data_IF_573449980583
#
_entry.id   IF_573449980583
#
_cell.length_a   1.000
_cell.length_b   1.000
_cell.length_c   1.000
_cell.angle_alpha   90.00
_cell.angle_beta   90.00
_cell.angle_gamma   90.00
#
_symmetry.space_group_name_H-M   'P 1'
#
loop_
_entity.id
_entity.type
_entity.pdbx_description
1 polymer ?
#
# COMPACT_ATOMS: atom_id res chain seq x y z
N UNK A 1 16.76 16.08 16.41
CA UNK A 1 16.80 14.92 16.16
C UNK A 1 16.00 13.47 16.89
N UNK A 2 14.64 13.82 17.11
CA UNK A 2 14.14 12.59 17.92
C UNK A 2 14.34 11.27 17.64
N UNK A 3 15.65 10.73 17.97
CA UNK A 3 16.03 9.31 17.89
C UNK A 3 15.02 8.65 18.61
N UNK A 4 13.90 8.10 17.57
CA UNK A 4 12.90 7.19 18.18
C UNK A 4 13.82 5.97 18.20
N UNK A 5 13.30 5.22 19.29
CA UNK A 5 14.09 3.70 19.65
C UNK A 5 13.44 3.03 18.08
N UNK A 6 14.62 2.52 16.94
CA UNK A 6 13.70 2.50 15.90
C UNK A 6 13.64 0.04 15.84
N UNK A 7 12.23 0.40 16.39
CA UNK A 7 11.83 -0.98 16.05
C UNK A 7 11.81 -0.86 14.78
N UNK A 8 12.23 -2.59 14.95
CA UNK A 8 11.94 -3.32 13.51
C UNK A 8 10.53 -3.88 13.48
N UNK A 9 10.21 -3.88 12.02
CA UNK A 9 8.68 -4.87 12.50
C UNK A 9 9.18 -6.27 12.32
N UNK A 10 7.72 -7.62 12.79
CA UNK A 10 8.47 -8.30 13.25
C UNK A 10 6.94 -9.78 12.71
N UNK A 11 7.88 -10.98 12.71
CA UNK A 11 6.41 -12.44 12.25
C UNK A 11 5.83 -11.81 13.68
N UNK A 12 6.05 -12.22 14.58
CA UNK A 12 5.16 -11.72 15.76
C UNK A 12 4.38 -10.56 15.71
N UNK A 13 5.01 -9.57 15.65
CA UNK A 13 3.91 -8.39 15.22
C UNK A 13 2.95 -8.86 14.16
N UNK A 14 3.30 -9.33 13.40
CA UNK A 14 2.57 -9.72 12.15
C UNK A 14 1.28 -10.59 12.62
N UNK A 15 1.39 -11.46 13.62
CA UNK A 15 0.80 -12.48 14.40
C UNK A 15 -0.47 -11.62 15.26
N UNK A 16 0.45 -10.72 16.34
CA UNK A 16 -0.83 -9.74 16.89
C UNK A 16 -1.69 -9.02 16.40
N UNK A 17 -0.98 -8.19 15.09
CA UNK A 17 -2.14 -7.31 14.35
C UNK A 17 -2.96 -7.94 13.64
N UNK A 18 -2.92 -9.80 13.68
CA UNK A 18 -3.91 -10.21 12.77
C UNK A 18 -5.25 -10.37 13.38
N UNK A 19 -5.35 -10.39 14.67
CA UNK A 19 -5.49 -10.98 15.76
C UNK A 19 -6.87 -9.79 15.69
N UNK A 20 -5.83 -8.27 16.07
CA UNK A 20 -6.66 -7.30 15.83
C UNK A 20 -7.38 -6.72 14.64
N UNK A 21 -6.62 -6.86 13.77
CA UNK A 21 -7.96 -6.92 12.14
C UNK A 21 -8.74 -7.45 12.13
N UNK A 22 -8.25 -8.68 12.62
CA UNK A 22 -9.66 -9.61 12.30
C UNK A 22 -10.72 -9.36 12.93
N UNK A 23 -10.21 -8.46 14.06
CA UNK A 23 -11.83 -8.78 14.96
C UNK A 23 -12.59 -7.07 14.20
N UNK A 24 -12.30 -6.21 13.43
CA UNK A 24 -12.84 -5.39 13.05
C UNK A 24 -13.16 -5.22 11.46
N UNK A 25 -11.92 -5.97 10.62
CA UNK A 25 -12.13 -5.94 9.32
C UNK A 25 -12.84 -7.22 9.04
N UNK A 26 -13.45 -7.12 7.69
CA UNK A 26 -13.88 -8.24 7.33
C UNK A 26 -13.04 -9.15 6.27
N UNK A 27 -12.71 -10.19 6.38
CA UNK A 27 -11.82 -11.17 5.54
C UNK A 27 -12.46 -11.04 4.20
N UNK A 28 -11.25 -10.48 3.14
CA UNK A 28 -11.80 -10.68 1.82
C UNK A 28 -11.47 -11.84 1.78
N UNK A 29 -12.34 -12.12 0.25
CA UNK A 29 -12.40 -13.10 -0.61
C UNK A 29 -10.99 -13.70 -1.42
N UNK A 30 -10.63 -14.76 -1.08
CA UNK A 30 -9.38 -15.47 -1.96
C UNK A 30 -10.40 -16.09 -2.97
N UNK A 31 -10.23 -15.62 -4.21
CA UNK A 31 -10.69 -16.31 -5.57
C UNK A 31 -9.89 -16.79 -6.45
N UNK A 32 -10.50 -17.99 -6.85
CA UNK A 32 -10.06 -18.69 -7.79
C UNK A 32 -9.49 -18.04 -9.14
N UNK A 33 -8.35 -18.53 -10.08
CA UNK A 33 -8.62 -17.46 -11.30
C UNK A 33 -7.44 -18.99 -11.81
N UNK A 34 -7.57 -18.22 -13.46
CA UNK A 34 -6.62 -19.03 -14.15
C UNK A 34 -5.24 -18.34 -14.85
N UNK A 35 -4.48 -18.19 -14.88
CA UNK A 35 -3.60 -17.54 -15.59
C UNK A 35 -2.33 -18.54 -16.68
N UNK A 36 -2.44 -18.36 -18.00
CA UNK A 36 -1.85 -19.27 -18.55
C UNK A 36 -2.14 -20.70 -18.58
N UNK A 37 -3.45 -21.11 -18.48
CA UNK A 37 -3.76 -22.41 -18.00
C UNK A 37 -3.75 -23.24 -16.74
N UNK A 38 -2.90 -22.65 -15.70
CA UNK A 38 -2.67 -22.68 -14.92
C UNK A 38 -3.31 -22.18 -13.46
N UNK A 39 -3.56 -22.86 -12.73
CA UNK A 39 -5.09 -22.07 -11.10
C UNK A 39 -3.95 -21.43 -10.56
N UNK A 40 -4.21 -20.08 -9.92
CA UNK A 40 -3.86 -19.57 -8.71
C UNK A 40 -4.86 -18.51 -8.44
N UNK A 41 -4.27 -18.03 -7.34
CA UNK A 41 -5.30 -17.61 -6.82
C UNK A 41 -5.33 -15.65 -7.08
N UNK A 42 -6.25 -15.10 -6.20
CA UNK A 42 -6.51 -13.54 -6.19
C UNK A 42 -6.91 -13.22 -4.91
N UNK A 43 -5.99 -12.29 -3.74
CA UNK A 43 -6.54 -12.16 -2.33
C UNK A 43 -7.43 -10.61 -3.13
N UNK A 44 -8.38 -9.95 -2.69
CA UNK A 44 -9.41 -9.30 -3.15
C UNK A 44 -9.20 -8.24 -1.76
N UNK A 45 -8.10 -7.71 -1.53
CA UNK A 45 -7.90 -6.31 -0.77
C UNK A 45 -8.55 -5.49 -1.18
N UNK A 46 -9.14 -4.67 -2.17
CA UNK A 46 -9.80 -3.57 -3.00
C UNK A 46 -11.56 -3.92 -2.32
N UNK A 47 -11.74 -5.20 -1.71
CA UNK A 47 -12.62 -4.88 -1.00
C UNK A 47 -13.06 -4.96 0.22
N UNK A 48 -12.13 -4.24 0.98
CA UNK A 48 -11.87 -3.58 1.96
C UNK A 48 -12.86 -2.44 2.11
N UNK A 49 -13.04 -2.00 3.65
CA UNK A 49 -14.04 -0.99 3.44
C UNK A 49 -13.68 0.59 3.48
N UNK A 50 -12.62 0.88 3.03
CA UNK A 50 -12.06 1.90 2.10
C UNK A 50 -11.40 1.60 0.69
N UNK A 51 -11.52 0.30 0.49
CA UNK A 51 -11.30 0.03 -0.69
C UNK A 51 -9.88 -0.29 -1.55
N UNK A 52 -8.97 -0.76 -0.15
CA UNK A 52 -8.15 -1.02 -0.44
C UNK A 52 -7.14 -1.51 0.82
N UNK A 53 -6.52 -2.54 0.84
CA UNK A 53 -5.26 -2.37 1.69
C UNK A 53 -4.66 -2.23 3.29
N UNK A 54 -4.85 -0.36 2.35
CA UNK A 54 -3.93 0.38 3.79
C UNK A 54 -4.32 0.72 5.30
N UNK A 55 -5.98 0.39 5.36
CA UNK A 55 -7.25 0.00 6.58
C UNK A 55 -6.07 -0.85 7.42
N UNK A 56 -5.71 -2.05 6.92
CA UNK A 56 -5.18 -3.06 7.84
C UNK A 56 -4.04 -1.92 8.69
N UNK A 57 -2.70 -1.52 8.11
CA UNK A 57 -1.61 -1.24 8.80
C UNK A 57 -2.39 0.27 9.32
N UNK A 58 -2.86 0.94 9.17
CA UNK A 58 -3.79 1.93 9.77
C UNK A 58 -4.36 1.49 10.81
N UNK A 59 -5.27 0.92 10.92
CA UNK A 59 -6.12 -0.18 12.27
C UNK A 59 -4.84 -0.26 13.14
N UNK A 60 -4.31 -1.17 12.44
CA UNK A 60 -3.17 -1.67 14.02
C UNK A 60 -2.41 -0.40 14.04
N UNK A 61 -1.72 0.06 14.14
CA UNK A 61 -1.12 1.27 14.38
C UNK A 61 -1.50 1.89 14.92
N UNK A 62 -2.95 2.37 14.89
CA UNK A 62 -3.63 3.78 16.00
C UNK A 62 -3.95 2.59 16.61
N UNK A 63 -4.91 1.30 16.44
CA UNK A 63 -4.99 0.53 17.53
C UNK A 63 -4.51 0.22 19.37
N UNK A 64 -2.45 0.33 18.73
CA UNK A 64 -2.07 0.61 19.35
C UNK A 64 -1.16 1.85 20.25
N UNK A 65 -1.77 3.16 20.02
CA UNK A 65 -1.97 4.36 20.71
C UNK A 65 -1.81 4.11 21.91
N UNK A 66 -0.89 5.23 22.98
CA UNK A 66 -1.27 4.87 24.14
C UNK A 66 -2.92 6.05 24.57
N UNK A 67 -3.48 6.29 25.61
CA UNK A 67 -4.45 6.93 25.79
C UNK A 67 -3.64 8.49 25.25
N UNK A 68 -2.56 8.96 25.73
CA UNK A 68 -1.99 10.16 25.66
C UNK A 68 -1.77 10.63 24.06
N UNK A 69 -1.57 9.62 23.42
CA UNK A 69 -1.28 9.74 21.98
C UNK A 69 -2.99 9.68 21.44
N UNK A 70 -2.88 8.96 21.86
CA UNK A 70 -4.87 9.08 20.41
C UNK A 70 -5.51 10.51 21.44
N UNK A 71 -5.12 11.44 22.72
CA UNK A 71 -5.89 12.58 22.83
C UNK A 71 -4.84 13.34 21.90
N UNK A 72 -3.79 13.32 21.95
CA UNK A 72 -3.31 14.10 20.76
C UNK A 72 -3.21 14.19 18.97
N UNK A 73 -3.81 12.72 19.27
CA UNK A 73 -4.45 12.62 17.69
C UNK A 73 -3.11 12.70 16.86
N UNK A 74 -3.93 11.98 15.18
CA UNK A 74 -2.54 11.53 14.15
C UNK A 74 -2.62 12.58 13.36
N UNK A 75 -1.40 12.77 12.33
CA UNK A 75 -0.60 12.97 11.16
C UNK A 75 -0.39 12.08 10.53
N UNK A 76 -0.88 12.13 9.23
CA UNK A 76 -0.43 11.68 8.19
C UNK A 76 -0.30 12.36 6.80
N UNK A 77 0.53 11.57 5.92
CA UNK A 77 0.90 12.36 4.98
C UNK A 77 0.61 11.23 3.30
N UNK A 78 -0.59 12.24 2.84
CA UNK A 78 -1.04 11.13 1.57
C UNK A 78 -2.10 11.78 1.20
N UNK A 79 -2.15 11.61 -0.58
CA UNK A 79 -3.37 11.53 -0.78
C UNK A 79 -4.43 10.77 -1.61
N UNK A 80 -4.13 9.53 -0.62
CA UNK A 80 -4.85 8.20 -1.70
C UNK A 80 -5.21 7.11 -0.54
N UNK A 81 -5.09 6.13 -0.92
CA UNK A 81 -5.77 4.89 0.07
C UNK A 81 -5.12 5.15 1.44
N UNK A 82 -3.69 5.71 1.62
CA UNK A 82 -3.22 5.70 3.42
C UNK A 82 -3.54 7.11 4.38
N UNK A 83 -4.29 7.78 3.31
CA UNK A 83 -5.12 9.16 3.72
C UNK A 83 -6.47 8.72 4.56
N UNK A 84 -7.11 7.50 3.62
CA UNK A 84 -8.55 7.19 3.75
C UNK A 84 -8.40 6.19 5.19
N UNK A 85 -7.51 5.28 4.91
CA UNK A 85 -7.00 4.31 5.82
C UNK A 85 -7.08 4.81 7.19
N UNK A 86 -5.82 5.97 7.13
CA UNK A 86 -5.71 6.62 8.81
C UNK A 86 -7.17 7.20 9.21
N UNK A 87 -7.63 7.66 8.54
CA UNK A 87 -9.35 8.60 8.88
C UNK A 87 -9.96 8.07 8.97
N UNK A 88 -10.47 7.14 8.54
CA UNK A 88 -11.59 5.45 8.92
C UNK A 88 -10.95 5.17 10.11
N UNK A 89 -9.92 4.83 10.35
CA UNK A 89 -9.58 4.40 11.78
C UNK A 89 -9.38 5.19 13.02
N UNK A 90 -9.16 6.08 12.50
CA UNK A 90 -9.15 7.46 13.14
C UNK A 90 -10.55 7.84 14.11
N UNK A 91 -11.41 7.85 13.27
CA UNK A 91 -13.11 8.44 13.36
C UNK A 91 -13.33 6.96 14.30
N UNK A 92 -12.70 5.90 13.84
CA UNK A 92 -13.71 4.36 15.06
C UNK A 92 -13.03 4.82 16.37
N UNK A 93 -12.12 4.82 16.57
CA UNK A 93 -11.34 4.86 17.36
C UNK A 93 -11.64 6.57 18.34
N UNK A 94 -11.98 7.38 17.86
CA UNK A 94 -12.88 8.36 18.47
C UNK A 94 -11.46 9.43 18.42
N UNK A 95 -10.73 9.38 17.57
CA UNK A 95 -9.62 10.20 17.74
C UNK A 95 -9.24 11.42 16.40
N UNK A 96 -8.60 12.34 16.41
CA UNK A 96 -8.54 13.38 15.80
C UNK A 96 -7.38 12.57 14.76
N UNK A 97 -7.64 13.36 13.50
CA UNK A 97 -6.83 12.88 12.35
C UNK A 97 -6.45 14.31 11.13
N UNK A 98 -5.46 14.57 11.36
CA UNK A 98 -4.88 15.05 10.50
C UNK A 98 -4.03 15.34 9.03
N UNK A 99 -4.46 15.18 7.79
CA UNK A 99 -3.87 14.75 6.60
C UNK A 99 -3.77 16.00 6.08
N UNK A 100 -2.00 15.99 5.63
CA UNK A 100 -1.30 16.61 5.17
C UNK A 100 -1.00 16.00 3.36
N UNK A 101 -2.54 16.74 2.55
CA UNK A 101 -2.37 16.43 0.93
C UNK A 101 -2.10 17.90 0.29
N UNK A 102 -1.48 17.85 -1.11
CA UNK A 102 -1.24 18.58 -1.79
C UNK A 102 -2.46 19.02 -2.40
N UNK A 103 -2.75 20.45 -3.02
CA UNK A 103 -3.73 21.57 -3.22
C UNK A 103 -3.72 20.92 -4.61
N UNK A 104 -2.97 20.18 -5.12
CA UNK A 104 -3.61 19.83 -6.68
C UNK A 104 -4.19 18.54 -6.34
N UNK A 105 -4.72 18.04 -5.63
CA UNK A 105 -4.99 16.46 -5.14
C UNK A 105 -6.46 16.27 -6.18
N UNK A 106 -7.04 15.66 -6.43
CA UNK A 106 -8.26 15.29 -6.77
C UNK A 106 -9.68 15.70 -6.38
N UNK A 107 -10.00 16.12 -6.39
CA UNK A 107 -11.35 17.00 -5.59
C UNK A 107 -12.34 15.60 -4.72
N UNK A 108 -12.16 14.48 -5.40
CA UNK A 108 -13.23 13.08 -4.95
C UNK A 108 -12.13 12.64 -3.94
N UNK A 109 -10.62 12.82 -4.30
CA UNK A 109 -9.90 12.04 -2.64
C UNK A 109 -10.26 13.05 -1.83
N UNK A 110 -9.97 14.42 -1.75
CA UNK A 110 -10.13 14.93 -1.02
C UNK A 110 -11.59 15.13 -0.22
N UNK A 111 -12.60 15.25 -0.79
CA UNK A 111 -13.93 14.99 -0.36
C UNK A 111 -14.07 13.55 0.27
N UNK A 112 -13.48 12.52 -0.36
CA UNK A 112 -13.32 10.96 0.65
C UNK A 112 -12.73 11.36 2.00
N UNK A 113 -11.59 11.88 2.08
CA UNK A 113 -10.77 11.92 3.42
C UNK A 113 -11.73 13.16 4.15
N UNK A 114 -12.17 13.95 3.79
CA UNK A 114 -13.11 15.07 4.61
C UNK A 114 -14.29 14.22 5.18
N UNK A 115 -15.26 13.45 4.19
CA UNK A 115 -16.22 12.52 4.59
C UNK A 115 -16.01 11.21 5.52
N UNK A 116 -14.65 11.21 5.92
CA UNK A 116 -14.30 9.95 6.80
C UNK A 116 -13.78 10.87 8.07
N UNK A 117 -13.90 12.07 8.19
CA UNK A 117 -13.69 13.06 9.55
C UNK A 117 -12.10 13.19 9.88
N UNK A 118 -11.47 13.12 8.64
CA UNK A 118 -10.17 13.95 8.98
C UNK A 118 -10.55 15.34 8.34
N UNK A 119 -9.38 16.46 9.32
CA UNK A 119 -8.94 17.56 9.03
C UNK A 119 -7.95 17.34 7.65
N UNK A 120 -8.23 18.38 6.98
CA UNK A 120 -7.32 18.08 5.61
C UNK A 120 -6.50 19.47 5.99
N UNK A 121 -5.23 19.61 6.04
CA UNK A 121 -4.23 20.59 5.29
C UNK A 121 -3.87 20.00 4.49
N UNK A 122 -3.34 21.79 3.71
CA UNK A 122 -2.99 21.27 2.01
C UNK A 122 -1.65 22.33 2.19
N UNK A 123 -0.81 21.52 1.16
CA UNK A 123 0.62 22.15 0.92
C UNK A 123 0.81 22.05 -0.85
N UNK A 124 1.58 23.21 -0.88
CA UNK A 124 1.70 23.51 -2.09
C UNK A 124 2.98 22.94 -3.20
N UNK A 125 2.58 22.07 -3.64
CA UNK A 125 3.65 20.93 -4.72
C UNK A 125 3.86 21.81 -5.90
N UNK A 126 5.33 22.62 -5.79
CA UNK A 126 5.90 23.12 -6.63
C UNK A 126 7.29 23.19 -6.07
N UNK A 127 8.20 23.45 -7.23
CA UNK A 127 9.69 23.90 -6.53
C UNK A 127 9.65 24.51 -5.58
N UNK A 128 10.46 24.40 -4.79
CA UNK A 128 10.88 26.17 -3.25
C UNK A 128 11.02 27.18 -4.05
N UNK A 129 11.87 28.09 -5.18
CA UNK A 129 11.81 28.62 -5.99
C UNK A 129 10.62 29.23 -6.79
N UNK A 130 9.94 28.57 -6.24
CA UNK A 130 8.25 28.98 -7.21
C UNK A 130 7.24 28.78 -5.55
N UNK A 131 7.57 28.88 -4.34
CA UNK A 131 7.08 29.00 -3.26
C UNK A 131 6.54 27.63 -2.74
N UNK A 132 7.18 26.22 -3.71
CA UNK A 132 6.64 24.98 -2.63
C UNK A 132 7.14 24.93 -1.56
N UNK A 133 6.09 23.90 -1.20
CA UNK A 133 6.13 23.10 0.54
C UNK A 133 6.72 21.93 0.55
N UNK A 134 7.67 21.83 1.33
CA UNK A 134 7.84 20.33 1.61
C UNK A 134 7.03 19.60 2.65
N UNK A 135 6.34 18.74 1.75
CA UNK A 135 5.09 17.99 2.78
C UNK A 135 5.87 17.18 4.05
N UNK A 136 6.67 16.98 4.52
CA UNK A 136 7.07 16.36 5.85
C UNK A 136 7.50 17.66 6.20
N UNK A 137 8.39 18.13 5.85
CA UNK A 137 8.31 19.68 6.94
C UNK A 137 6.95 20.45 7.47
N UNK A 138 5.69 20.35 6.78
CA UNK A 138 4.74 20.51 7.14
C UNK A 138 4.04 19.59 8.18
N UNK A 139 4.24 18.71 8.08
CA UNK A 139 4.00 17.38 8.82
C UNK A 139 4.48 17.43 9.96
N UNK A 140 5.83 17.77 10.48
CA UNK A 140 6.46 17.80 11.52
C UNK A 140 6.46 19.19 12.04
N UNK A 141 5.83 20.40 11.34
CA UNK A 141 5.58 22.10 11.87
C UNK A 141 4.30 21.45 12.79
N UNK A 142 3.02 20.69 11.95
CA UNK A 142 1.90 20.56 12.56
C UNK A 142 2.14 19.55 14.01
N UNK A 143 2.82 18.61 13.91
CA UNK A 143 3.32 17.21 15.22
C UNK A 143 4.02 18.58 16.32
N UNK A 144 4.84 19.49 15.79
CA UNK A 144 5.44 20.47 16.89
C UNK A 144 4.72 21.34 17.04
N UNK A 145 3.72 21.77 16.84
CA UNK A 145 2.78 22.84 17.33
C UNK A 145 1.23 22.47 18.22
N UNK A 146 0.97 21.31 17.30
CA UNK A 146 -0.25 20.61 17.79
C UNK A 146 -0.53 19.40 18.48
N UNK A 147 0.73 18.92 18.17
CA UNK A 147 1.03 17.37 18.96
C UNK A 147 0.57 16.51 17.90
N UNK A 148 0.49 15.49 18.31
CA UNK A 148 0.04 13.98 17.25
C UNK A 148 1.01 13.31 17.15
N UNK A 149 0.69 12.01 16.71
CA UNK A 149 1.56 10.76 16.23
C UNK A 149 1.64 10.83 14.33
N UNK A 150 3.07 10.75 13.98
CA UNK A 150 3.14 10.50 12.11
C UNK A 150 2.96 9.52 12.19
N UNK A 151 1.87 9.23 11.19
CA UNK A 151 1.74 7.68 10.97
C UNK A 151 2.34 6.98 9.61
N UNK A 152 3.36 6.98 9.05
CA UNK A 152 3.71 6.67 7.69
C UNK A 152 3.57 5.44 6.73
N UNK A 153 3.26 5.82 5.74
CA UNK A 153 2.38 4.91 4.61
C UNK A 153 2.61 3.97 4.00
N UNK A 154 4.14 3.62 5.24
CA UNK A 154 5.19 2.34 4.86
C UNK A 154 6.19 2.17 5.31
N UNK A 155 6.38 3.19 5.94
CA UNK A 155 8.11 3.32 6.83
C UNK A 155 7.89 3.12 8.43
N UNK A 156 6.40 2.89 8.90
CA UNK A 156 6.37 3.00 10.17
C UNK A 156 6.28 1.04 10.61
N UNK A 157 6.90 0.57 11.53
CA UNK A 157 6.84 -0.44 11.78
C UNK A 157 5.29 -1.43 11.91
N UNK A 158 4.80 -0.98 13.14
CA UNK A 158 3.60 -1.15 13.36
C UNK A 158 2.65 -1.21 11.99
N UNK A 159 2.52 -0.10 10.60
CA UNK A 159 1.79 -0.31 9.89
C UNK A 159 2.37 -1.37 8.90
N UNK A 160 4.01 -1.53 8.62
CA UNK A 160 4.18 -2.67 7.89
C UNK A 160 3.82 -4.13 8.42
N UNK A 161 3.44 -4.44 9.85
CA UNK A 161 3.15 -5.39 10.36
C UNK A 161 1.51 -5.64 10.21
N UNK A 162 0.48 -4.81 10.66
CA UNK A 162 -0.89 -4.67 9.81
C UNK A 162 -0.79 -5.00 8.71
N UNK A 163 -0.23 -4.67 7.69
CA UNK A 163 0.33 -4.88 6.21
C UNK A 163 -0.15 -6.53 6.06
N UNK A 164 1.47 -6.80 6.81
CA UNK A 164 1.33 -8.83 6.63
C UNK A 164 0.35 -9.17 6.80
N UNK A 165 -0.78 -8.62 8.10
CA UNK A 165 -2.09 -10.16 8.18
C UNK A 165 -2.65 -10.32 7.16
N UNK A 166 -2.69 -9.83 5.73
CA UNK A 166 -3.27 -10.33 4.67
C UNK A 166 -2.59 -11.76 4.45
N UNK A 167 -1.21 -12.03 4.76
CA UNK A 167 -0.47 -12.91 4.56
C UNK A 167 -1.45 -14.61 5.51
N UNK A 168 -1.70 -14.17 6.76
CA UNK A 168 -2.09 -15.01 7.49
C UNK A 168 -2.95 -15.37 7.60
N UNK A 169 -4.67 -13.77 6.94
CA UNK A 169 -5.21 -14.65 6.15
C UNK A 169 -5.30 -15.15 5.15
N UNK A 170 -4.59 -14.65 4.27
CA UNK A 170 -4.64 -15.95 2.83
C UNK A 170 -3.68 -17.69 3.27
N UNK A 171 -2.89 -17.93 3.92
CA UNK A 171 -2.70 -19.11 4.43
C UNK A 171 -3.78 -19.92 5.08
N UNK A 172 -4.49 -19.00 5.76
CA UNK A 172 -6.03 -19.66 6.66
C UNK A 172 -7.21 -20.44 5.35
N UNK A 173 -6.82 -19.06 4.61
CA UNK A 173 -8.21 -19.33 3.91
C UNK A 173 -7.52 -20.40 2.41
N UNK A 174 -6.44 -20.82 1.91
CA UNK A 174 -5.26 -21.23 1.15
C UNK A 174 -5.52 -22.80 2.32
N UNK A 175 -5.90 -22.77 3.12
CA UNK A 175 -5.37 -24.55 4.35
C UNK A 175 -4.12 -24.87 4.21
N UNK A 176 -2.65 -24.17 3.55
CA UNK A 176 -1.90 -24.24 3.23
C UNK A 176 -1.18 -23.21 3.15
N UNK A 177 0.18 -22.85 3.37
CA UNK A 177 1.04 -21.92 3.11
C UNK A 177 1.05 -21.68 1.25
N UNK A 178 0.94 -20.35 1.18
CA UNK A 178 1.08 -19.90 -0.46
C UNK A 178 2.32 -20.18 -0.56
N UNK A 179 3.00 -21.03 -2.25
CA UNK A 179 4.08 -20.99 -2.96
C UNK A 179 4.85 -19.27 -2.76
N UNK A 180 4.21 -18.79 -3.23
CA UNK A 180 4.47 -16.87 -3.77
C UNK A 180 2.89 -16.48 -3.45
N UNK A 181 3.64 -14.94 -2.97
CA UNK A 181 2.60 -14.01 -2.92
C UNK A 181 3.02 -12.73 -3.92
N UNK A 182 2.67 -12.57 -4.73
CA UNK A 182 2.78 -11.29 -6.10
C UNK A 182 2.30 -10.33 -6.02
N UNK A 183 2.38 -9.27 -5.03
CA UNK A 183 1.81 -8.07 -4.36
C UNK A 183 2.91 -6.36 -5.60
N UNK A 184 1.78 -5.51 -5.55
CA UNK A 184 2.32 -3.93 -5.97
C UNK A 184 3.19 -3.43 -4.53
N UNK A 185 4.29 -3.32 -4.97
CA UNK A 185 4.96 -2.55 -4.49
C UNK A 185 5.26 -0.68 -4.67
N UNK A 186 5.15 0.25 -3.42
CA UNK A 186 5.35 1.40 -3.70
C UNK A 186 6.62 1.32 -2.89
N UNK A 187 6.46 2.22 -1.92
CA UNK A 187 7.48 1.94 -0.98
C UNK A 187 8.15 0.81 0.13
N UNK A 188 7.57 -0.17 -0.27
CA UNK A 188 7.58 -1.68 0.35
C UNK A 188 7.08 -1.88 1.56
N UNK A 189 5.88 -1.02 2.14
CA UNK A 189 5.42 -1.21 3.02
C UNK A 189 4.43 -2.79 3.19
N UNK A 190 3.67 -3.11 2.11
CA UNK A 190 3.07 -4.12 2.19
C UNK A 190 3.76 -5.43 1.64
N UNK A 191 5.05 -5.23 1.05
CA UNK A 191 5.83 -6.31 0.35
C UNK A 191 6.90 -6.72 2.02
N UNK A 192 7.36 -5.83 2.84
CA UNK A 192 8.12 -6.19 3.99
C UNK A 192 7.02 -6.68 5.08
N UNK A 193 5.76 -6.54 4.93
CA UNK A 193 4.59 -7.10 6.05
C UNK A 193 4.49 -8.70 5.51
N UNK A 194 4.43 -9.15 4.22
CA UNK A 194 3.88 -10.46 3.35
C UNK A 194 5.45 -10.97 3.42
N UNK A 195 6.27 -10.59 3.67
CA UNK A 195 7.41 -11.42 3.77
C UNK A 195 7.68 -12.02 4.89
N UNK A 196 7.21 -10.71 5.89
CA UNK A 196 7.32 -11.30 7.80
C UNK A 196 5.76 -12.42 7.91
N UNK A 197 4.67 -11.93 7.67
CA UNK A 197 3.76 -13.05 7.74
C UNK A 197 3.87 -14.37 7.30
N UNK A 198 4.36 -14.04 5.95
CA UNK A 198 4.37 -15.84 5.04
C UNK A 198 5.88 -15.62 5.22
N UNK A 199 6.82 -16.18 5.71
CA UNK A 199 8.08 -16.68 6.03
C UNK A 199 8.60 -17.54 4.91
N UNK A 200 7.75 -18.39 4.88
CA UNK A 200 8.13 -19.55 3.91
C UNK A 200 7.78 -19.46 2.25
N UNK A 201 7.48 -18.60 1.48
CA UNK A 201 6.67 -18.22 0.80
C UNK A 201 7.66 -17.28 -0.20
N UNK A 202 8.00 -17.46 -1.26
CA UNK A 202 8.05 -16.47 -2.46
C UNK A 202 7.59 -14.88 -2.40
N UNK A 203 8.07 -14.15 -1.95
CA UNK A 203 7.58 -12.55 -2.27
C UNK A 203 7.41 -11.83 -3.21
N UNK A 204 7.02 -11.53 -4.30
CA UNK A 204 7.59 -11.29 -5.57
C UNK A 204 7.03 -9.42 -5.25
N UNK A 205 7.78 -8.82 -5.09
CA UNK A 205 7.90 -6.95 -5.37
C UNK A 205 7.43 -6.76 -7.24
N UNK A 206 6.33 -6.07 -7.18
CA UNK A 206 5.94 -5.68 -8.50
C UNK A 206 5.69 -3.91 -8.50
N UNK A 207 6.27 -3.29 -8.92
CA UNK A 207 6.64 -1.66 -9.70
C UNK A 207 6.13 -1.52 -10.59
N UNK A 208 6.14 -0.14 -10.68
CA UNK A 208 5.58 0.58 -12.30
C UNK A 208 7.16 0.47 -13.16
N UNK A 209 7.66 0.47 -14.24
CA UNK A 209 8.40 0.52 -15.15
C UNK A 209 9.16 2.41 -14.59
N UNK A 210 10.29 2.77 -14.37
CA UNK A 210 10.70 3.51 -14.23
C UNK A 210 10.47 4.21 -12.45
N UNK A 211 9.78 3.35 -12.02
CA UNK A 211 9.58 3.55 -10.52
C UNK A 211 9.58 2.78 -9.72
N UNK A 212 11.10 1.50 -9.82
CA UNK A 212 11.19 0.29 -9.46
C UNK A 212 12.56 0.25 -8.39
N UNK A 213 12.40 1.34 -7.30
CA UNK A 213 13.29 1.88 -6.27
C UNK A 213 13.26 0.31 -5.48
N UNK A 214 12.37 0.17 -5.13
CA UNK A 214 12.55 -1.02 -4.24
C UNK A 214 13.32 -2.23 -4.82
N UNK A 215 13.18 -2.66 -5.89
CA UNK A 215 13.81 -3.66 -6.62
C UNK A 215 15.44 -3.29 -6.81
N UNK A 216 15.84 -2.22 -7.48
CA UNK A 216 16.80 -1.99 -7.58
C UNK A 216 17.87 -1.12 -6.30
N UNK A 217 16.72 -0.98 -4.70
CA UNK A 217 17.66 -0.63 -3.42
C UNK A 217 17.85 -2.30 -2.96
N UNK A 218 17.05 -3.24 -3.63
CA UNK A 218 17.57 -4.50 -2.92
C UNK A 218 18.54 -5.21 -3.63
N UNK A 219 18.74 -4.77 -4.70
CA UNK A 219 19.99 -5.56 -5.48
C UNK A 219 20.76 -4.62 -5.29
N UNK A 220 21.05 -3.11 -5.03
CA UNK A 220 22.43 -2.26 -4.89
C UNK A 220 22.45 -2.76 -3.25
N UNK A 221 22.04 -3.32 -2.10
CA UNK A 221 21.62 -3.47 -0.74
C UNK A 221 21.43 -1.85 -0.09
N UNK A 222 21.54 -0.45 -0.75
CA UNK A 222 21.45 0.45 0.02
C UNK A 222 20.07 1.08 -0.77
N UNK A 223 19.96 2.36 -0.15
CA UNK A 223 18.68 2.80 -0.87
C UNK A 223 18.77 3.71 -2.26
N UNK A 224 18.06 4.21 -2.97
CA UNK A 224 17.90 4.09 -4.03
C UNK A 224 16.64 5.14 -4.35
N UNK A 225 16.99 6.19 -5.28
CA UNK A 225 16.03 7.37 -5.48
C UNK A 225 15.21 7.46 -6.62
N UNK A 226 14.29 7.69 -7.26
CA UNK A 226 13.58 7.97 -7.90
C UNK A 226 14.39 9.15 -8.91
N UNK A 227 14.50 8.33 -10.28
CA UNK A 227 15.25 9.62 -10.91
C UNK A 227 14.43 10.53 -11.30
N UNK A 228 15.18 12.24 -11.27
CA UNK A 228 14.08 12.81 -11.49
C UNK A 228 13.54 13.54 -12.81
N UNK A 229 13.80 12.39 -13.47
CA UNK A 229 13.25 12.62 -15.09
C UNK A 229 12.20 11.22 -15.70
N UNK A 230 11.72 10.22 -14.33
CA UNK A 230 11.28 9.19 -13.71
C UNK A 230 10.20 9.61 -14.69
N UNK A 231 9.40 8.34 -15.47
CA UNK A 231 8.64 8.47 -16.51
C UNK A 231 7.34 8.70 -16.09
N UNK A 232 6.19 9.05 -16.47
CA UNK A 232 4.83 9.35 -16.28
C UNK A 232 3.96 7.76 -16.20
N UNK A 233 3.56 7.15 -15.43
CA UNK A 233 2.47 6.37 -15.15
C UNK A 233 1.15 6.68 -14.27
N UNK A 234 0.12 5.63 -14.88
CA UNK A 234 -1.14 5.22 -14.18
C UNK A 234 -1.36 5.00 -12.77
N UNK A 235 0.00 4.39 -12.14
CA UNK A 235 0.14 3.82 -10.98
C UNK A 235 0.60 4.81 -10.15
N UNK A 236 -0.71 6.04 -9.70
CA UNK A 236 -0.15 7.14 -8.90
C UNK A 236 -0.04 6.74 -7.56
N UNK A 237 -0.59 5.66 -7.07
CA UNK A 237 -0.36 5.17 -5.75
C UNK A 237 1.23 4.34 -5.10
N UNK A 238 1.74 4.34 -6.54
CA UNK A 238 3.39 3.48 -7.01
C UNK A 238 4.10 4.90 -6.88
N UNK A 239 4.56 5.38 -6.57
CA UNK A 239 5.25 7.00 -7.55
C UNK A 239 5.70 7.63 -5.78
N UNK A 240 6.26 6.51 -4.87
CA UNK A 240 7.68 6.89 -4.03
C UNK A 240 8.63 7.15 -4.44
N UNK A 241 9.83 8.57 -3.78
CA UNK A 241 11.10 8.96 -4.39
C UNK A 241 11.57 7.87 -4.17
N UNK A 242 11.71 7.27 -3.01
CA UNK A 242 12.65 6.44 -2.16
C UNK A 242 11.29 5.17 -1.15
N UNK A 243 11.67 4.06 -1.11
CA UNK A 243 12.04 3.62 0.04
C UNK A 243 12.63 3.64 1.21
N UNK A 244 12.26 3.14 2.27
CA UNK A 244 12.88 3.32 3.59
C UNK A 244 13.97 2.33 4.37
N UNK A 245 14.84 2.78 4.76
CA UNK A 245 16.08 1.67 5.28
C UNK A 245 15.32 0.23 6.10
N UNK A 246 14.01 1.07 6.96
CA UNK A 246 13.26 0.01 7.64
C UNK A 246 12.89 -1.35 7.17
N UNK A 247 11.93 -0.83 5.32
CA UNK A 247 11.53 -2.10 4.72
C UNK A 247 12.66 -2.62 3.83
N UNK A 248 13.62 -1.76 3.46
CA UNK A 248 14.99 -2.19 2.97
C UNK A 248 15.78 -3.48 3.79
N UNK A 249 15.42 -3.12 5.04
CA UNK A 249 15.97 -4.04 6.26
C UNK A 249 15.17 -5.45 6.45
N UNK A 250 13.78 -5.65 6.04
CA UNK A 250 12.98 -6.16 6.06
C UNK A 250 12.97 -7.24 4.74
N UNK A 251 13.10 -6.72 3.42
CA UNK A 251 12.95 -7.03 2.18
C UNK A 251 14.39 -8.08 1.96
N UNK A 252 15.74 -7.61 2.15
CA UNK A 252 17.05 -8.22 1.85
C UNK A 252 16.56 -9.65 2.28
N UNK A 253 17.13 -10.27 1.42
CA UNK A 253 16.89 -11.52 1.95
C UNK A 253 15.66 -12.49 2.25
N UNK A 254 14.72 -11.72 2.21
CA UNK A 254 13.28 -12.25 2.36
C UNK A 254 12.70 -12.36 0.64
N UNK A 255 12.98 -11.30 0.21
CA UNK A 255 11.74 -10.93 -1.06
C UNK A 255 12.63 -11.47 -2.19
N UNK A 256 12.02 -11.73 -3.10
CA UNK A 256 12.17 -12.61 -4.66
C UNK A 256 13.06 -10.95 -5.37
N UNK A 257 13.88 -10.64 -6.13
CA UNK A 257 14.10 -9.84 -7.21
C UNK A 257 12.41 -8.94 -7.63
N UNK A 258 12.54 -7.50 -7.94
CA UNK A 258 11.97 -6.70 -7.79
C UNK A 258 11.62 -7.06 -9.58
N UNK A 259 9.89 -7.07 -9.50
CA UNK A 259 9.59 -7.19 -11.18
C UNK A 259 8.81 -5.56 -11.17
N UNK A 260 9.47 -5.64 -13.22
CA UNK A 260 8.58 -3.63 -13.57
C UNK A 260 8.08 -4.11 -14.18
N UNK A 261 6.32 -3.88 -14.20
CA UNK A 261 4.84 -3.64 -15.25
C UNK A 261 5.05 -2.03 -15.91
N UNK A 262 4.72 -2.11 -16.95
CA UNK A 262 4.49 -1.00 -18.16
C UNK A 262 2.71 -0.63 -17.92
N UNK A 263 2.35 0.32 -17.99
CA UNK A 263 0.87 0.98 -17.57
C UNK A 263 -0.06 -0.10 -18.95
N UNK A 264 0.64 0.08 -20.06
CA UNK A 264 -0.13 -0.74 -20.83
C UNK A 264 -0.61 -2.66 -20.26
N UNK A 265 0.31 -3.10 -19.78
CA UNK A 265 0.30 -4.19 -19.02
C UNK A 265 -0.47 -4.17 -17.60
N UNK A 266 -0.65 -2.83 -17.12
CA UNK A 266 -1.58 -2.99 -15.78
C UNK A 266 -2.98 -2.49 -16.94
N UNK A 267 -3.55 -1.73 -17.70
CA UNK A 267 -4.30 -2.08 -18.20
C UNK A 267 -5.07 -2.95 -18.68
N UNK A 268 -4.16 -3.93 -19.04
CA UNK A 268 -4.64 -5.09 -20.09
C UNK A 268 -5.31 -5.92 -18.09
N UNK A 269 -4.56 -5.78 -17.25
CA UNK A 269 -4.78 -6.41 -15.84
C UNK A 269 -5.95 -6.02 -15.10
N UNK A 270 -6.52 -4.76 -15.13
CA UNK A 270 -7.64 -3.89 -15.13
C UNK A 270 -8.81 -4.44 -15.74
N UNK A 271 -8.57 -4.78 -17.06
CA UNK A 271 -9.61 -5.84 -17.87
C UNK A 271 -10.06 -6.75 -17.74
N UNK A 272 -8.80 -7.61 -17.49
CA UNK A 272 -8.72 -9.21 -17.09
C UNK A 272 -10.00 -8.78 -15.14
N UNK A 273 -9.55 -8.15 -14.83
CA UNK A 273 -9.61 -8.23 -13.11
C UNK A 273 -11.30 -7.82 -12.92
N UNK A 274 -12.00 -6.85 -14.28
CA UNK A 274 -13.37 -6.46 -14.60
C UNK A 274 -13.83 -7.83 -15.36
N UNK A 275 -13.33 -8.24 -16.17
CA UNK A 275 -13.75 -9.05 -17.15
C UNK A 275 -13.83 -10.77 -16.44
N UNK A 276 -13.13 -10.92 -15.87
CA UNK A 276 -12.84 -12.51 -15.16
C UNK A 276 -13.09 -12.54 -14.18
N UNK A 277 -12.81 -11.40 -12.77
CA UNK A 277 -13.64 -11.43 -11.63
C UNK A 277 -14.26 -10.79 -11.15
N UNK A 278 -14.87 -9.98 -12.02
CA UNK A 278 -16.02 -8.55 -11.70
C UNK A 278 -15.52 -8.01 -10.76
N UNK A 279 -14.54 -7.28 -10.74
CA UNK A 279 -13.53 -6.41 -9.65
C UNK A 279 -13.05 -5.18 -10.23
N UNK A 280 -13.53 -4.05 -9.43
CA UNK A 280 -13.50 -2.89 -10.26
C UNK A 280 -11.67 -2.60 -9.52
N UNK A 281 -10.52 -2.26 -9.93
CA UNK A 281 -9.46 -2.27 -9.70
C UNK A 281 -8.62 -0.73 -9.81
N UNK A 282 -8.00 -0.49 -9.03
CA UNK A 282 -7.09 0.76 -9.49
C UNK A 282 -5.81 0.57 -9.94
N UNK A 283 -5.35 1.17 -10.45
CA UNK A 283 -3.97 1.06 -11.69
C UNK A 283 -3.28 0.50 -10.72
N UNK A 284 -2.78 1.32 -9.25
CA UNK A 284 -1.37 0.44 -8.84
C UNK A 284 -2.11 -0.92 -7.98
N UNK A 285 -3.32 -1.21 -7.80
CA UNK A 285 -3.94 -2.13 -7.21
C UNK A 285 -3.70 -3.38 -8.02
N UNK A 286 -3.94 -3.05 -9.72
CA UNK A 286 -3.80 -4.23 -10.64
C UNK A 286 -1.99 -4.59 -10.90
N UNK A 287 -1.22 -3.59 -10.63
CA UNK A 287 0.36 -4.24 -11.00
C UNK A 287 0.56 -5.46 -10.68
N UNK A 288 0.20 -6.12 -9.66
CA UNK A 288 0.44 -7.83 -9.21
C UNK A 288 -0.15 -8.92 -10.00
N UNK A 289 -1.18 -8.34 -10.41
CA UNK A 289 -2.07 -9.17 -11.63
C UNK A 289 -1.20 -8.85 -13.21
N UNK A 290 -0.40 -7.69 -13.05
CA UNK A 290 -0.17 -7.23 -14.46
C UNK A 290 1.02 -8.13 -14.54
N UNK A 291 2.21 -8.32 -13.69
CA UNK A 291 2.96 -9.01 -13.65
C UNK A 291 3.00 -10.72 -13.64
N UNK A 292 1.82 -11.49 -13.05
CA UNK A 292 1.48 -12.40 -13.28
C UNK A 292 1.00 -12.98 -14.97
N UNK A 293 0.16 -11.85 -15.26
CA UNK A 293 -0.44 -12.04 -16.93
C UNK A 293 1.05 -11.78 -17.87
N UNK A 294 1.43 -11.26 -17.38
CA UNK A 294 2.83 -11.43 -18.49
C UNK A 294 3.75 -12.17 -18.50
N UNK A 295 3.29 -13.00 -17.85
CA UNK A 295 4.74 -13.91 -17.23
C UNK A 295 6.11 -13.40 -16.87
N UNK A 296 5.37 -12.32 -16.11
CA UNK A 296 7.36 -12.20 -15.54
C UNK A 296 7.35 -12.54 -13.97
N UNK A 297 6.80 -13.25 -13.63
CA UNK A 297 6.67 -14.21 -12.15
C UNK A 297 6.13 -15.63 -12.93
N UNK A 298 6.33 -16.29 -12.16
CA UNK A 298 5.93 -18.06 -12.09
C UNK A 298 4.58 -17.95 -11.39
N UNK A 299 3.82 -18.84 -11.90
CA UNK A 299 2.60 -19.20 -11.71
C UNK A 299 2.31 -20.24 -11.63
N UNK A 300 1.82 -21.08 -10.05
CA UNK A 300 1.72 -22.33 -9.68
C UNK A 300 0.20 -22.28 -8.96
N UNK A 301 -0.29 -23.31 -8.75
CA UNK A 301 -1.84 -23.15 -8.05
C UNK A 301 -1.49 -23.25 -6.22
N UNK A 302 0.09 -22.17 -5.69
CA UNK A 302 -0.34 -21.98 -4.42
C UNK A 302 0.34 -20.26 -4.88
N UNK A 303 0.35 -19.95 -5.77
CA UNK A 303 0.25 -18.47 -6.09
C UNK A 303 -0.79 -17.65 -5.97
N UNK A 304 -0.53 -16.92 -4.88
CA UNK A 304 -1.87 -15.58 -4.86
C UNK A 304 -1.10 -14.58 -4.86
N UNK A 305 -1.59 -13.94 -5.85
CA UNK A 305 -1.90 -12.26 -6.34
C UNK A 305 -2.64 -11.43 -5.43
N UNK A 306 -2.32 -10.68 -5.39
CA UNK A 306 -2.61 -9.55 -4.06
C UNK A 306 -3.20 -8.26 -5.39
N UNK A 307 -4.95 -8.06 -5.10
CA UNK A 307 -5.20 -6.67 -5.48
C UNK A 307 -5.66 -6.14 -4.62
N UNK A 308 -5.32 -4.86 -4.21
CA UNK A 308 -4.96 -4.30 -2.77
C UNK A 308 -5.41 -3.01 -3.22
N UNK A 309 -6.41 -2.43 -4.15
CA UNK A 309 -6.84 -1.42 -4.01
C UNK A 309 -8.04 -1.25 -5.04
N UNK A 310 -9.20 -0.72 -4.91
CA UNK A 310 -10.58 -0.07 -6.09
C UNK A 310 -11.07 0.88 -6.12
N UNK A 311 -9.80 2.14 -5.94
CA UNK A 311 -10.47 3.43 -5.61
C UNK A 311 -10.06 3.81 -6.62
N UNK A 312 -10.33 3.47 -7.51
CA UNK A 312 -10.32 4.01 -9.56
C UNK A 312 -11.08 5.61 -9.81
N UNK A 313 -10.20 6.21 -10.56
CA UNK A 313 -11.16 7.22 -10.97
C UNK A 313 -11.89 6.42 -12.18
N UNK A 314 -13.50 7.02 -11.71
CA UNK A 314 -14.70 5.98 -12.82
C UNK A 314 -13.80 6.76 -14.33
N UNK A 315 -14.28 7.95 -14.64
CA UNK A 315 -13.80 7.94 -15.83
C UNK A 315 -12.67 7.50 -17.27
N UNK A 316 -11.20 7.41 -16.08
CA UNK A 316 -10.33 6.90 -16.56
C UNK A 316 -10.37 5.17 -16.68
N UNK A 317 -11.22 4.69 -15.24
CA UNK A 317 -11.08 3.18 -15.40
C UNK A 317 -12.44 2.91 -16.90
N UNK A 318 -13.28 3.63 -17.04
CA UNK A 318 -14.54 3.38 -18.09
C UNK A 318 -13.83 3.49 -19.28
N UNK A 319 -12.47 4.44 -19.53
CA UNK A 319 -11.91 4.59 -21.00
C UNK A 319 -10.73 2.92 -20.89
N UNK A 320 -10.20 3.00 -19.62
CA UNK A 320 -9.61 1.63 -19.68
C UNK A 320 -10.30 0.21 -20.27
N UNK A 321 -11.66 0.13 -19.48
CA UNK A 321 -12.51 -1.15 -19.72
C UNK A 321 -13.25 -1.47 -21.72
N UNK A 322 -13.39 -0.09 -21.94
CA UNK A 322 -13.99 0.21 -23.18
C UNK A 322 -12.17 0.17 -24.87
N UNK A 323 -11.52 -0.27 -23.44
CA UNK A 323 -9.97 -0.25 -24.79
C UNK A 323 -9.45 0.68 -25.09
N UNK A 324 -9.74 2.03 -24.87
CA UNK A 324 -9.23 3.40 -25.03
C UNK A 324 -8.00 4.14 -24.29
N UNK A 325 -7.10 3.22 -24.92
CA UNK A 325 -5.77 3.48 -24.09
C UNK A 325 -4.86 4.66 -24.41
#
# INVERSE_FOLDING_TARGET
MIQADFRLPTADGVRAAAEAVAAILPLTPLLPVEIGGVRAWVKADNLQPIGSFKIRGAWWRLSGLSAEERSAGVVAVSSGNHAQGVAWSARRLGMRATIVMPHDAPQVKLANTKALGAEVVLYRRAPKEQGGEDRDAVAAQLIATRGGTLVHAFGDPWVIEGQGTAAIEIAAQLGRAPSRIVACCGGGGLTAGLALGAPHSAVHPVEPVGWDMVGQAMAAGEIVEAAPDAPKTICDALQPTATKPINLAVLKGRAEPGVAVTDKEVRAAQRFAFAQLRLVVEPGGAAALAAALAGKVPVDDGTVIMITGGNADPAAFAATIAGSD
#
